data_IF_003852327219
#
_entry.id   IF_003852327219
#
_cell.length_a   1.000
_cell.length_b   1.000
_cell.length_c   1.000
_cell.angle_alpha   90.00
_cell.angle_beta   90.00
_cell.angle_gamma   90.00
#
_symmetry.space_group_name_H-M   'P 1'
#
loop_
_entity.id
_entity.type
_entity.pdbx_description
1 polymer ?
#
# COMPACT_ATOMS: atom_id res chain seq x y z
N UNK A 1 -20.43 -11.55 13.80
CA UNK A 1 -19.89 -11.64 12.68
C UNK A 1 -18.31 -10.29 11.96
N UNK A 2 -19.91 -9.03 11.79
CA UNK A 2 -18.65 -8.03 11.31
C UNK A 2 -17.31 -7.74 12.12
N UNK A 3 -17.90 -7.78 13.40
CA UNK A 3 -16.38 -7.78 14.57
C UNK A 3 -15.21 -8.64 14.16
N UNK A 4 -15.58 -9.98 13.77
CA UNK A 4 -14.47 -11.12 13.32
C UNK A 4 -13.99 -10.85 11.96
N UNK A 5 -14.83 -10.36 11.20
CA UNK A 5 -14.05 -9.89 9.63
C UNK A 5 -13.52 -8.65 10.20
N UNK A 6 -13.84 -7.46 10.75
CA UNK A 6 -12.92 -6.20 10.70
C UNK A 6 -11.86 -6.67 11.41
N UNK A 7 -11.95 -7.50 12.70
CA UNK A 7 -10.77 -7.44 13.54
C UNK A 7 -9.35 -7.70 12.59
N UNK A 8 -10.02 -9.54 12.11
CA UNK A 8 -9.30 -10.05 10.58
C UNK A 8 -8.88 -8.89 9.88
N UNK A 9 -9.25 -7.59 9.03
CA UNK A 9 -8.77 -6.87 8.09
C UNK A 9 -8.01 -6.13 9.00
N UNK A 10 -8.01 -6.03 9.98
CA UNK A 10 -6.95 -4.76 10.96
C UNK A 10 -5.81 -5.77 11.17
N UNK A 11 -6.08 -7.03 11.59
CA UNK A 11 -4.99 -7.60 11.66
C UNK A 11 -4.17 -7.57 10.35
N UNK A 12 -4.99 -8.06 9.46
CA UNK A 12 -4.09 -8.44 8.19
C UNK A 12 -3.38 -7.30 7.52
N UNK A 13 -3.98 -6.07 7.94
CA UNK A 13 -3.28 -4.73 7.27
C UNK A 13 -2.07 -4.78 8.56
N UNK A 14 -2.08 -4.80 9.64
CA UNK A 14 -0.87 -4.67 10.44
C UNK A 14 0.00 -5.01 10.23
N UNK A 15 0.24 -6.49 9.32
CA UNK A 15 0.64 -7.54 9.05
C UNK A 15 1.69 -7.27 7.86
N UNK A 16 0.89 -6.66 7.10
CA UNK A 16 1.00 -6.15 5.64
C UNK A 16 2.05 -4.85 5.79
N UNK A 17 1.68 -4.03 6.84
CA UNK A 17 2.43 -2.83 6.94
C UNK A 17 4.25 -3.70 7.40
N UNK A 18 3.69 -4.42 8.41
CA UNK A 18 4.83 -4.89 9.28
C UNK A 18 5.88 -5.67 8.19
N UNK A 19 5.74 -6.24 6.97
CA UNK A 19 6.30 -7.06 6.48
C UNK A 19 6.57 -6.53 5.77
N UNK A 20 6.05 -5.13 4.85
CA UNK A 20 6.19 -3.92 3.78
C UNK A 20 7.37 -3.17 4.33
N UNK A 21 7.41 -2.53 5.22
CA UNK A 21 8.38 -1.60 6.46
C UNK A 21 9.97 -2.51 5.93
N UNK A 22 9.99 -4.28 6.84
CA UNK A 22 11.04 -4.92 6.94
C UNK A 22 11.81 -4.72 5.08
N UNK A 23 10.93 -4.99 3.97
CA UNK A 23 11.26 -5.42 2.95
C UNK A 23 11.64 -4.07 2.67
N UNK A 24 11.26 -3.09 2.87
CA UNK A 24 11.33 -1.48 1.98
C UNK A 24 13.01 -1.31 3.01
N UNK A 25 12.83 -1.44 4.26
CA UNK A 25 14.00 -1.16 4.55
C UNK A 25 14.47 0.45 4.93
N UNK A 26 15.96 1.06 4.22
CA UNK A 26 16.51 1.78 3.94
C UNK A 26 15.83 2.65 3.05
N UNK A 27 15.07 2.14 2.02
CA UNK A 27 14.41 3.13 1.37
C UNK A 27 13.15 3.58 1.37
N UNK A 28 12.97 3.33 2.54
CA UNK A 28 11.45 3.93 3.25
C UNK A 28 11.44 5.80 3.21
N UNK A 29 10.78 6.56 2.62
CA UNK A 29 10.27 7.70 2.49
C UNK A 29 8.46 8.03 2.67
N UNK A 30 8.22 9.01 3.97
CA UNK A 30 6.94 9.60 3.94
C UNK A 30 6.56 10.69 2.58
N UNK A 31 7.65 10.34 1.67
CA UNK A 31 7.51 12.13 0.49
C UNK A 31 7.07 11.00 -0.60
N UNK A 32 6.65 11.64 -1.89
CA UNK A 32 6.00 10.76 -3.11
C UNK A 32 7.50 10.71 -3.77
N UNK A 33 8.33 11.34 -3.46
CA UNK A 33 9.74 11.37 -4.43
C UNK A 33 10.65 10.10 -2.89
N UNK A 34 11.35 9.31 -4.60
CA UNK A 34 12.47 8.49 -3.29
C UNK A 34 13.42 9.23 -3.31
N UNK A 35 14.34 8.49 -2.40
CA UNK A 35 15.60 8.61 -1.60
C UNK A 35 16.68 8.90 -2.56
N UNK A 36 17.06 9.52 -2.73
CA UNK A 36 18.22 10.08 -3.58
C UNK A 36 19.12 9.25 -3.82
N UNK A 37 19.89 8.37 -2.60
CA UNK A 37 20.72 6.97 -2.48
C UNK A 37 20.03 5.54 -2.58
N UNK A 38 18.56 5.98 -2.43
CA UNK A 38 17.60 4.49 -2.54
C UNK A 38 17.33 3.98 -3.51
N UNK A 39 17.50 2.60 -2.91
CA UNK A 39 17.26 1.41 -4.16
C UNK A 39 15.57 0.77 -4.65
N UNK A 40 15.45 0.65 -5.86
CA UNK A 40 14.34 -0.05 -6.21
C UNK A 40 14.40 -1.71 -5.75
N UNK A 41 12.77 -1.51 -4.18
CA UNK A 41 12.86 -3.13 -3.76
C UNK A 41 11.73 -3.39 -4.54
N UNK A 42 12.20 -4.82 -5.34
CA UNK A 42 11.61 -5.55 -6.24
C UNK A 42 11.03 -6.97 -5.33
N UNK A 43 11.82 -7.31 -3.94
CA UNK A 43 11.77 -8.68 -3.66
C UNK A 43 10.46 -8.68 -2.24
N UNK A 44 10.57 -9.95 -2.49
CA UNK A 44 9.37 -10.11 -0.84
C UNK A 44 7.88 -9.35 -1.10
N UNK A 45 7.18 -9.07 -0.58
CA UNK A 45 5.88 -8.59 -0.55
C UNK A 45 5.79 -7.30 -1.74
N UNK A 46 6.93 -7.17 -2.13
CA UNK A 46 7.01 -6.11 -3.38
C UNK A 46 6.92 -6.72 -4.80
N UNK A 47 7.31 -7.87 -4.71
CA UNK A 47 7.56 -8.64 -6.25
C UNK A 47 5.75 -9.23 -6.33
N UNK A 48 4.82 -8.60 -5.55
CA UNK A 48 3.45 -8.79 -5.88
C UNK A 48 2.87 -7.87 -5.58
N UNK A 49 2.56 -6.95 -5.25
CA UNK A 49 2.40 -5.22 -4.72
C UNK A 49 3.45 -4.13 -5.03
N UNK A 50 2.81 -3.17 -5.38
CA UNK A 50 4.00 -1.42 -5.85
C UNK A 50 3.75 -1.39 -4.71
N UNK A 51 2.41 -1.60 -3.82
CA UNK A 51 2.32 -0.51 -2.71
C UNK A 51 1.47 -1.25 -1.53
N UNK A 52 2.30 -2.19 -1.35
CA UNK A 52 1.91 -2.81 0.08
C UNK A 52 1.86 -2.03 1.63
N UNK A 53 2.24 -1.27 1.80
CA UNK A 53 1.89 -0.23 2.79
C UNK A 53 0.55 0.63 2.79
N UNK A 54 -0.05 1.10 1.27
CA UNK A 54 -1.02 1.30 1.84
C UNK A 54 -2.00 0.79 1.38
N UNK A 55 -2.14 -0.59 0.57
CA UNK A 55 -2.69 -1.77 1.17
C UNK A 55 -3.19 -1.91 2.39
N UNK A 56 -1.92 -2.40 3.43
CA UNK A 56 -2.20 -2.62 4.56
C UNK A 56 -2.76 -1.25 5.55
N UNK A 57 -2.90 -0.25 5.33
CA UNK A 57 -3.38 0.71 5.87
C UNK A 57 -4.53 0.70 5.67
N UNK A 58 -5.16 0.71 4.17
CA UNK A 58 -6.40 0.82 3.80
C UNK A 58 -7.01 -0.64 4.33
N UNK A 59 -6.68 -1.65 4.55
CA UNK A 59 -6.76 -2.78 5.05
C UNK A 59 -7.70 -2.75 6.67
N UNK A 60 -6.67 -1.93 7.36
CA UNK A 60 -6.79 -1.74 9.25
C UNK A 60 -7.73 -0.47 8.72
N UNK A 61 -7.87 0.17 7.72
CA UNK A 61 -8.47 1.63 8.13
C UNK A 61 -10.28 0.68 7.82
N UNK A 62 -10.15 -0.37 7.16
CA UNK A 62 -11.74 -1.13 6.26
C UNK A 62 -12.00 -2.02 7.61
N UNK A 63 -11.33 -2.42 8.51
CA UNK A 63 -11.84 -3.15 9.44
C UNK A 63 -12.03 -2.22 10.46
N UNK A 64 -11.88 -1.25 10.88
CA UNK A 64 -12.30 -0.38 12.00
C UNK A 64 -13.29 0.66 11.75
N UNK A 65 -13.51 0.19 10.51
CA UNK A 65 -14.91 0.78 9.89
C UNK A 65 -16.17 0.04 9.81
N UNK A 66 -15.65 -1.28 9.93
CA UNK A 66 -16.85 -2.22 9.73
C UNK A 66 -17.16 -2.39 11.40
N UNK A 67 -16.16 -2.49 12.11
CA UNK A 67 -16.17 -2.92 13.76
C UNK A 67 -17.21 -1.54 14.11
N UNK A 68 -16.59 -0.76 13.55
CA UNK A 68 -17.45 0.75 14.26
C UNK A 68 -18.75 0.76 13.47
N UNK A 69 -19.27 -0.09 12.49
CA UNK A 69 -20.16 0.52 11.93
C UNK A 69 -21.15 1.75 11.77
N UNK A 70 -20.27 2.72 11.26
CA UNK A 70 -19.84 4.26 11.29
C UNK A 70 -19.84 5.09 9.32
N UNK A 71 -20.82 5.26 9.35
CA UNK A 71 -20.78 6.12 7.89
C UNK A 71 -20.24 7.30 7.34
N UNK A 72 -19.91 8.09 8.87
CA UNK A 72 -18.43 8.26 8.60
C UNK A 72 -17.21 7.91 8.65
N UNK A 73 -16.92 6.81 9.41
CA UNK A 73 -15.67 6.15 9.03
C UNK A 73 -15.52 5.42 7.42
N UNK A 74 -16.73 5.21 7.15
CA UNK A 74 -16.64 4.31 5.78
C UNK A 74 -16.45 5.69 4.70
N UNK A 75 -17.22 6.73 4.52
CA UNK A 75 -16.58 7.70 4.24
C UNK A 75 -15.35 8.18 3.82
N UNK A 76 -14.95 8.14 5.20
CA UNK A 76 -13.11 8.40 5.33
C UNK A 76 -12.11 7.88 4.64
N UNK A 77 -13.00 6.08 4.83
CA UNK A 77 -11.94 5.00 3.82
C UNK A 77 -12.10 5.43 2.60
N UNK A 78 -13.02 5.80 2.22
CA UNK A 78 -13.23 5.66 0.35
C UNK A 78 -12.14 6.91 0.34
N UNK A 79 -12.13 8.25 0.81
CA UNK A 79 -11.21 9.27 0.58
C UNK A 79 -9.58 9.14 0.38
N UNK A 80 -9.74 8.17 1.61
CA UNK A 80 -8.14 7.50 1.87
C UNK A 80 -7.73 6.70 0.68
N UNK A 81 -8.85 5.96 -0.12
CA UNK A 81 -8.08 5.60 -0.72
C UNK A 81 -7.94 6.16 -2.20
N UNK A 82 -8.55 6.96 -2.61
CA UNK A 82 -8.26 8.08 -3.36
C UNK A 82 -7.01 8.79 -3.32
N UNK A 83 -6.66 9.31 -2.14
CA UNK A 83 -5.70 10.01 -1.93
C UNK A 83 -4.04 9.25 -1.84
N UNK A 84 -4.47 7.51 -1.20
CA UNK A 84 -3.48 6.88 -1.64
C UNK A 84 -3.34 6.56 -2.67
N UNK A 85 -4.20 6.30 -3.71
CA UNK A 85 -4.23 6.29 -5.44
C UNK A 85 -3.45 7.52 -5.64
N UNK A 86 -4.03 8.05 -5.62
CA UNK A 86 -2.99 9.59 -6.18
C UNK A 86 -1.92 10.10 -5.76
N UNK A 87 -1.48 9.55 -4.93
CA UNK A 87 -0.09 8.97 -3.96
C UNK A 87 0.78 8.48 -5.07
N UNK A 88 0.38 7.30 -4.82
CA UNK A 88 0.92 6.16 -5.61
C UNK A 88 1.10 6.76 -7.00
N UNK A 89 0.34 6.96 -7.95
CA UNK A 89 0.40 7.42 -9.00
C UNK A 89 1.87 8.58 -9.03
N UNK A 90 1.79 9.43 -8.53
CA UNK A 90 3.25 10.21 -8.33
C UNK A 90 4.17 9.64 -8.01
N UNK A 91 4.50 8.84 -7.29
CA UNK A 91 5.77 7.82 -6.63
C UNK A 91 5.69 6.82 -7.69
N UNK A 92 4.43 6.30 -7.95
CA UNK A 92 4.99 5.64 -9.53
C UNK A 92 5.78 6.47 -11.03
N UNK A 93 5.06 7.22 -10.84
CA UNK A 93 6.22 8.80 -11.68
C UNK A 93 7.18 8.76 -11.76
N UNK A 94 7.84 9.08 -9.84
CA UNK A 94 9.01 9.54 -9.89
C UNK A 94 9.91 8.24 -10.01
N UNK A 95 9.63 7.05 -9.56
CA UNK A 95 10.41 5.93 -9.64
C UNK A 95 10.64 5.21 -11.39
N UNK A 96 9.73 5.92 -12.44
CA UNK A 96 9.73 5.63 -13.84
C UNK A 96 10.82 6.37 -14.24
N UNK A 97 10.99 7.72 -13.59
CA UNK A 97 11.74 8.52 -14.11
C UNK A 97 13.54 8.32 -13.91
N UNK A 98 13.58 7.68 -12.45
CA UNK A 98 14.70 7.52 -11.38
C UNK A 98 15.09 5.89 -11.54
N UNK A 99 14.39 5.12 -11.89
CA UNK A 99 14.53 3.33 -12.22
C UNK A 99 14.02 2.93 -13.59
N UNK A 100 15.44 2.86 -14.48
CA UNK A 100 15.15 2.27 -16.26
C UNK A 100 14.19 1.35 -15.87
N UNK A 101 14.17 0.25 -15.08
CA UNK A 101 14.04 -1.30 -15.31
C UNK A 101 12.21 -0.57 -14.30
N UNK A 102 11.88 -0.20 -13.41
CA UNK A 102 10.15 0.09 -12.79
C UNK A 102 9.39 -0.40 -13.99
N UNK A 103 9.27 0.58 -15.33
CA UNK A 103 8.09 0.31 -16.19
C UNK A 103 8.19 -1.24 -16.50
N UNK A 104 9.02 -2.12 -16.66
CA UNK A 104 9.14 -3.72 -16.63
C UNK A 104 8.57 -4.08 -15.52
N UNK A 105 8.91 -3.59 -14.27
CA UNK A 105 8.29 -4.35 -12.83
C UNK A 105 7.03 -3.90 -12.91
N UNK A 106 6.67 -2.81 -13.21
CA UNK A 106 5.28 -2.62 -13.40
C UNK A 106 4.28 -3.23 -13.89
N UNK A 107 4.78 -4.35 -15.25
CA UNK A 107 4.05 -5.01 -15.91
C UNK A 107 3.35 -6.13 -15.56
N UNK A 108 4.50 -6.84 -14.09
CA UNK A 108 4.73 -8.20 -13.75
C UNK A 108 3.97 -7.92 -12.29
N UNK A 109 3.69 -6.81 -11.31
CA UNK A 109 3.18 -6.70 -10.44
C UNK A 109 1.93 -5.95 -10.14
N UNK A 110 0.92 -5.94 -9.18
CA UNK A 110 0.05 -5.34 -9.19
C UNK A 110 -0.17 -4.54 -8.31
N UNK A 111 -1.09 -2.97 -8.25
CA UNK A 111 -0.52 -1.54 -7.61
C UNK A 111 -1.37 -1.89 -6.25
N UNK A 112 -1.94 -2.70 -5.71
CA UNK A 112 -2.41 -2.82 -4.25
C UNK A 112 -3.32 -4.29 -3.92
N UNK A 113 -3.63 -4.88 -4.79
CA UNK A 113 -4.42 -6.30 -4.26
C UNK A 113 -3.69 -7.01 -5.24
N UNK A 114 -3.36 -8.21 -4.88
CA UNK A 114 -2.75 -9.24 -5.58
C UNK A 114 -3.63 -9.81 -6.73
N UNK A 115 -3.29 -10.09 -7.86
CA UNK A 115 -4.13 -10.20 -9.27
C UNK A 115 -5.21 -9.99 -9.15
N UNK A 116 -5.82 -8.73 -9.10
CA UNK A 116 -6.63 -7.95 -9.02
C UNK A 116 -6.40 -6.92 -9.56
N UNK A 117 -5.95 -6.20 -8.90
CA UNK A 117 -5.84 -4.06 -9.00
C UNK A 117 -3.98 -3.83 -8.19
#
# INVERSE_FOLDING_TARGET
VSSVVGIGLVILGIYCLVVAFRHLGNNLTAFPKPLDDGQLVTTGIYAIVRHPIYTGLVSACVGVAIISQSSICGACVVALVLLLNQKANREEGFLCARFPDYPAYRTHTHKFIPFIW
#
